data_IF_225856267197
#
_entry.id   IF_225856267197
#
_cell.length_a   1.000
_cell.length_b   1.000
_cell.length_c   1.000
_cell.angle_alpha   90.00
_cell.angle_beta   90.00
_cell.angle_gamma   90.00
#
_symmetry.space_group_name_H-M   'P 1'
#
loop_
_entity.id
_entity.type
_entity.pdbx_description
1 polymer ?
#
# COMPACT_ATOMS: atom_id res chain seq x y z
N UNK A 1 15.34 -0.01 9.24
CA UNK A 1 14.41 0.81 9.12
C UNK A 1 13.41 0.23 8.13
N UNK A 2 12.02 0.45 8.08
CA UNK A 2 10.78 -0.41 7.18
C UNK A 2 9.78 1.07 6.89
N UNK A 3 9.79 1.13 5.69
CA UNK A 3 8.86 2.04 5.25
C UNK A 3 7.45 0.96 4.96
N UNK A 4 6.43 0.85 5.49
CA UNK A 4 5.30 0.57 5.07
C UNK A 4 4.38 1.58 3.58
N UNK A 5 4.59 1.60 3.06
CA UNK A 5 3.45 1.96 2.30
C UNK A 5 1.53 1.52 1.58
N UNK A 6 0.73 1.91 2.28
CA UNK A 6 -0.34 1.04 2.21
C UNK A 6 -1.42 2.41 1.50
N UNK A 7 -2.69 2.22 1.22
CA UNK A 7 -3.71 2.85 0.92
C UNK A 7 -4.54 2.07 -0.50
N UNK A 8 -5.71 2.61 -0.48
CA UNK A 8 -6.99 1.42 -1.87
C UNK A 8 -5.92 1.82 -2.92
N UNK A 9 -6.53 0.51 -3.86
CA UNK A 9 -6.37 0.50 -5.16
C UNK A 9 -6.06 1.73 -6.08
N UNK A 10 -5.03 2.10 -7.30
CA UNK A 10 -4.89 2.77 -7.80
C UNK A 10 -4.29 4.42 -7.21
N UNK A 11 -3.93 4.77 -5.71
CA UNK A 11 -3.49 5.52 -5.15
C UNK A 11 -1.70 5.85 -5.39
N UNK A 12 -1.37 4.92 -6.69
CA UNK A 12 0.07 4.81 -6.18
C UNK A 12 1.14 4.72 -5.61
N UNK A 13 0.53 3.49 -4.53
CA UNK A 13 1.79 3.29 -3.64
C UNK A 13 3.06 2.55 -4.85
N UNK A 14 2.50 2.03 -5.69
CA UNK A 14 4.11 1.06 -6.48
C UNK A 14 4.75 2.20 -7.02
N UNK A 15 4.03 3.47 -7.34
CA UNK A 15 4.85 3.70 -8.03
C UNK A 15 6.05 5.27 -7.31
N UNK A 16 5.27 5.51 -6.15
CA UNK A 16 5.67 6.35 -4.96
C UNK A 16 6.83 5.41 -4.19
N UNK A 17 6.58 3.72 -4.41
CA UNK A 17 7.79 2.55 -3.76
C UNK A 17 8.81 2.74 -4.61
N UNK A 18 8.78 3.01 -6.11
CA UNK A 18 9.82 2.57 -7.07
C UNK A 18 10.39 3.88 -6.74
N UNK A 19 10.02 5.06 -7.02
CA UNK A 19 10.71 6.75 -6.71
C UNK A 19 11.58 6.84 -5.67
N UNK A 20 11.07 6.35 -4.84
CA UNK A 20 11.83 6.07 -3.22
C UNK A 20 13.21 5.13 -3.04
N UNK A 21 12.53 3.88 -3.99
CA UNK A 21 13.86 2.85 -4.13
C UNK A 21 15.05 3.51 -4.81
N UNK A 22 14.33 4.27 -5.97
CA UNK A 22 15.52 4.63 -7.16
C UNK A 22 16.25 6.31 -6.00
N UNK A 23 16.07 6.26 -5.43
CA UNK A 23 16.63 7.97 -4.87
C UNK A 23 17.16 7.27 -3.68
N UNK A 24 16.52 6.51 -3.17
CA UNK A 24 17.52 5.78 -1.70
C UNK A 24 18.14 4.47 -1.66
N UNK A 25 18.14 3.72 -2.89
CA UNK A 25 18.70 2.69 -3.65
C UNK A 25 18.23 1.18 -2.55
N UNK A 26 17.36 1.76 -1.98
CA UNK A 26 16.44 0.89 -0.24
C UNK A 26 15.45 -0.17 -1.78
N UNK A 27 15.73 -1.52 -1.34
CA UNK A 27 14.55 -2.30 -2.08
C UNK A 27 13.21 -2.10 -1.79
N UNK A 28 12.36 -2.63 -2.35
CA UNK A 28 10.54 -2.52 -2.13
C UNK A 28 10.18 -3.66 -2.66
N UNK A 29 9.38 -4.71 -1.83
CA UNK A 29 8.79 -5.40 -2.03
C UNK A 29 7.01 -5.50 -2.05
N UNK A 30 6.19 -5.78 -2.93
CA UNK A 30 5.05 -5.57 -3.09
C UNK A 30 4.04 -6.81 -2.87
N UNK A 31 3.20 -6.98 -1.80
CA UNK A 31 2.36 -7.73 -1.31
C UNK A 31 1.45 -7.99 -2.61
N UNK A 32 1.20 -7.66 -3.52
CA UNK A 32 1.01 -8.20 -4.96
C UNK A 32 1.52 -9.13 -5.31
N UNK A 33 2.87 -9.00 -5.95
CA UNK A 33 3.34 -10.04 -6.03
C UNK A 33 3.60 -11.15 -4.74
N UNK A 34 3.56 -11.30 -3.77
CA UNK A 34 3.38 -12.26 -3.16
C UNK A 34 2.10 -13.27 -2.75
N UNK A 35 0.87 -12.24 -3.16
CA UNK A 35 -0.56 -12.81 -3.20
C UNK A 35 -0.59 -13.00 -4.91
N UNK A 36 -0.18 -13.07 -5.24
CA UNK A 36 0.12 -13.82 -6.63
C UNK A 36 0.56 -14.97 -7.30
N UNK A 37 2.01 -14.58 -6.11
CA UNK A 37 2.91 -16.18 -6.24
C UNK A 37 2.31 -17.39 -5.58
N UNK A 38 1.64 -17.01 -4.47
CA UNK A 38 0.87 -17.74 -3.53
C UNK A 38 -0.53 -18.62 -4.14
N UNK A 39 -1.65 -17.79 -4.80
CA UNK A 39 -2.15 -18.10 -5.53
C UNK A 39 -2.17 -18.81 -6.70
N UNK A 40 -1.14 -17.99 -7.42
CA UNK A 40 -0.82 -19.03 -8.91
C UNK A 40 0.15 -20.47 -8.83
N UNK A 41 0.47 -20.62 -7.83
CA UNK A 41 1.78 -21.42 -6.95
C UNK A 41 0.31 -22.60 -6.80
N UNK A 42 -0.68 -22.40 -6.07
CA UNK A 42 -1.45 -23.36 -5.09
C UNK A 42 -1.06 -23.53 -4.21
N UNK A 43 -0.68 -22.43 -2.92
CA UNK A 43 -0.30 -22.53 -1.99
C UNK A 43 -1.68 -22.13 -1.16
N UNK A 44 -2.66 -21.54 -1.57
CA UNK A 44 -3.86 -21.39 -0.93
C UNK A 44 -4.85 -21.05 -2.29
N UNK A 45 -6.19 -21.65 -1.70
CA UNK A 45 -7.26 -21.62 -2.64
C UNK A 45 -7.82 -20.28 -2.93
N UNK A 46 -7.67 -18.99 -1.87
CA UNK A 46 -8.13 -17.76 -2.21
C UNK A 46 -7.82 -17.11 -3.52
N UNK A 47 -8.72 -16.73 -3.44
CA UNK A 47 -8.76 -15.88 -4.91
C UNK A 47 -8.39 -14.26 -4.99
N UNK A 48 -8.17 -13.45 -5.98
CA UNK A 48 -7.51 -12.30 -5.96
C UNK A 48 -8.89 -11.05 -5.42
N UNK A 49 -10.12 -11.56 -5.48
CA UNK A 49 -11.49 -11.01 -4.96
C UNK A 49 -11.57 -11.17 -3.61
N UNK A 50 -10.96 -12.38 -2.76
CA UNK A 50 -11.41 -12.35 -1.12
C UNK A 50 -10.27 -11.36 -0.64
N UNK A 51 -10.04 -10.10 -0.15
CA UNK A 51 -9.52 -9.03 0.00
C UNK A 51 -8.92 -9.28 1.41
N UNK A 52 -10.41 -9.29 2.48
CA UNK A 52 -10.54 -9.48 3.75
C UNK A 52 -9.19 -11.07 4.55
N UNK A 53 -9.92 -11.76 3.64
CA UNK A 53 -9.30 -13.44 4.23
C UNK A 53 -7.43 -13.19 3.35
N UNK A 54 -7.22 -12.91 2.04
CA UNK A 54 -5.82 -12.33 1.92
C UNK A 54 -5.32 -10.79 2.59
N UNK A 55 -5.41 -10.44 3.41
CA UNK A 55 -4.86 -9.62 4.34
C UNK A 55 -4.50 -10.46 5.50
N UNK A 56 -5.76 -11.07 6.16
CA UNK A 56 -5.75 -11.75 7.55
C UNK A 56 -4.07 -13.24 6.96
N UNK A 57 -4.30 -13.31 5.85
CA UNK A 57 -3.55 -14.73 5.02
C UNK A 57 -1.96 -13.93 4.91
N UNK A 58 -1.96 -12.88 4.14
CA UNK A 58 -0.83 -12.69 3.69
C UNK A 58 0.19 -11.51 5.16
N UNK A 59 -0.64 -10.78 6.14
CA UNK A 59 -0.24 -9.84 6.85
C UNK A 59 0.86 -10.75 7.80
N UNK A 60 0.96 -12.31 8.54
CA UNK A 60 1.39 -12.62 9.30
C UNK A 60 2.94 -13.08 8.33
N UNK A 61 3.18 -13.03 7.51
CA UNK A 61 4.45 -13.19 6.52
C UNK A 61 4.74 -11.90 6.62
N UNK A 62 4.00 -10.91 5.54
CA UNK A 62 4.89 -9.27 5.52
C UNK A 62 5.65 -9.12 7.31
N UNK A 63 4.60 -9.05 8.01
CA UNK A 63 4.94 -9.11 9.69
C UNK A 63 6.53 -9.44 9.67
N UNK A 64 6.94 -10.89 9.59
CA UNK A 64 7.55 -11.53 9.93
C UNK A 64 8.96 -10.90 9.20
N UNK A 65 8.85 -11.32 7.69
CA UNK A 65 9.91 -10.45 6.82
C UNK A 65 10.27 -8.56 7.30
N UNK A 66 9.13 -8.17 7.66
CA UNK A 66 9.60 -6.89 8.55
C UNK A 66 10.36 -7.37 9.62
N UNK A 67 10.19 -7.94 10.61
CA UNK A 67 11.14 -8.13 11.69
C UNK A 67 12.15 -8.69 11.42
N UNK A 68 11.89 -9.56 10.40
CA UNK A 68 13.59 -10.71 10.17
C UNK A 68 14.64 -9.11 9.69
N UNK A 69 13.66 -8.13 8.74
CA UNK A 69 14.77 -7.19 7.76
C UNK A 69 15.32 -6.16 9.00
N UNK A 70 14.86 -5.91 9.82
CA UNK A 70 15.05 -5.14 11.29
C UNK A 70 16.16 -5.48 12.14
N UNK A 71 16.07 -6.88 12.49
CA UNK A 71 16.55 -7.61 13.53
C UNK A 71 18.33 -7.28 12.26
N UNK A 72 18.37 -7.61 11.29
CA UNK A 72 19.44 -7.76 10.18
C UNK A 72 19.93 -6.30 9.69
N UNK A 73 19.28 -5.69 10.60
CA UNK A 73 19.60 -3.76 10.08
C UNK A 73 19.44 -3.82 8.70
N UNK A 74 18.72 -3.92 7.96
CA UNK A 74 17.92 -3.28 6.67
C UNK A 74 17.15 -2.75 6.91
N UNK A 75 17.20 -2.17 5.71
CA UNK A 75 16.24 -1.12 4.98
C UNK A 75 15.36 -1.91 3.70
N UNK A 76 13.96 -1.73 3.91
CA UNK A 76 13.18 -1.96 2.72
C UNK A 76 11.83 -0.95 2.79
N UNK A 77 11.27 -1.77 1.77
CA UNK A 77 10.14 -0.71 0.90
C UNK A 77 8.80 -1.55 1.01
N UNK A 78 8.09 -2.13 2.18
CA UNK A 78 6.75 -2.86 1.97
C UNK A 78 5.49 -1.77 1.44
N UNK A 79 5.40 -2.39 0.00
CA UNK A 79 4.04 -2.01 -0.32
C UNK A 79 2.98 -2.59 -0.75
N UNK A 80 1.63 -2.35 -0.82
CA UNK A 80 0.27 -3.28 -0.91
C UNK A 80 -1.16 -2.49 0.07
N UNK A 81 -2.11 -3.46 -0.53
CA UNK A 81 -3.17 -2.45 0.41
C UNK A 81 -3.73 -3.88 1.66
N UNK A 82 -2.74 -5.15 1.84
CA UNK A 82 -3.11 -5.87 2.71
C UNK A 82 -1.93 -5.82 4.24
N UNK A 83 -2.00 -4.56 4.24
CA UNK A 83 -1.72 -3.53 5.84
C UNK A 83 -2.66 -3.73 6.95
N UNK A 84 -3.10 -4.17 7.98
CA UNK A 84 -3.98 -4.11 8.92
C UNK A 84 -4.24 -3.07 9.31
N UNK A 85 -5.17 -1.94 9.70
CA UNK A 85 -5.29 -0.68 10.52
C UNK A 85 -4.43 -0.91 11.52
N UNK A 86 -4.91 -1.67 12.54
CA UNK A 86 -4.79 -2.32 13.94
C UNK A 86 -2.84 -2.63 13.91
N UNK A 87 -1.81 -2.46 13.04
CA UNK A 87 -0.58 -3.38 12.24
C UNK A 87 0.09 -3.31 13.84
N UNK A 88 0.37 -1.74 14.64
CA UNK A 88 1.23 -1.49 15.58
C UNK A 88 0.82 -2.52 16.59
N UNK A 89 -0.55 -3.09 16.79
CA UNK A 89 -0.49 -4.67 18.07
C UNK A 89 0.79 -5.39 17.38
N UNK A 90 0.80 -6.38 16.54
CA UNK A 90 1.63 -7.29 15.85
C UNK A 90 2.99 -6.59 16.58
N UNK A 91 3.90 -5.32 16.90
CA UNK A 91 5.30 -5.19 17.19
C UNK A 91 5.19 -4.51 18.62
N UNK A 92 6.56 -4.76 18.88
CA UNK A 92 7.24 -4.62 20.59
C UNK A 92 7.68 -3.10 20.20
N UNK A 93 7.62 -2.04 20.76
CA UNK A 93 8.20 -0.97 20.79
C UNK A 93 9.59 -1.20 19.99
N UNK A 94 10.68 -1.87 20.10
CA UNK A 94 11.78 -1.80 19.50
C UNK A 94 11.58 -1.94 17.89
N UNK A 95 10.66 -2.54 17.47
CA UNK A 95 10.13 -2.88 16.32
C UNK A 95 9.47 -1.56 15.62
N UNK A 96 9.13 -1.42 16.61
CA UNK A 96 8.00 0.29 15.83
C UNK A 96 8.89 1.23 15.70
N UNK A 97 9.63 1.72 16.63
CA UNK A 97 11.21 2.59 16.57
C UNK A 97 11.68 2.79 15.05
N UNK A 98 11.70 1.41 14.29
CA UNK A 98 12.03 1.10 13.00
C UNK A 98 11.43 0.99 11.83
N UNK A 99 10.11 1.55 12.29
CA UNK A 99 8.72 1.53 11.28
C UNK A 99 8.24 2.56 11.07
N UNK A 100 8.22 2.96 9.66
CA UNK A 100 7.23 4.27 9.57
C UNK A 100 6.32 3.66 8.55
N UNK A 101 5.46 4.38 8.20
CA UNK A 101 4.13 3.74 7.88
C UNK A 101 3.41 5.05 6.95
N UNK A 102 2.86 4.84 5.68
CA UNK A 102 1.80 6.27 4.87
C UNK A 102 0.88 5.19 4.12
N UNK A 103 0.04 6.27 4.61
CA UNK A 103 -1.24 5.59 3.56
C UNK A 103 -1.38 6.33 2.78
N UNK A 104 -1.84 6.41 1.20
CA UNK A 104 -2.07 7.17 0.36
C UNK A 104 -3.56 7.17 0.14
N UNK A 105 -4.25 8.08 0.30
CA UNK A 105 -5.80 8.24 -0.14
C UNK A 105 -6.02 9.36 -0.78
N UNK A 106 -7.02 9.01 -1.63
CA UNK A 106 -7.64 9.85 -2.58
C UNK A 106 -9.11 11.14 -1.90
N UNK A 107 -8.73 11.99 -2.57
CA UNK A 107 -10.50 12.53 -1.78
C UNK A 107 -11.68 12.06 -3.09
N UNK A 108 -12.60 12.58 -2.65
CA UNK A 108 -13.79 12.27 -3.30
C UNK A 108 -13.97 13.13 -4.76
N UNK A 109 -13.31 14.41 -4.12
CA UNK A 109 -13.13 15.40 -5.26
C UNK A 109 -11.98 15.24 -6.25
N UNK A 110 -11.08 14.80 -5.71
CA UNK A 110 -10.08 14.07 -6.72
C UNK A 110 -10.53 13.02 -7.51
N UNK A 111 -10.66 12.12 -6.94
CA UNK A 111 -11.53 10.92 -8.27
C UNK A 111 -12.57 11.40 -9.05
N UNK A 112 -13.66 11.91 -8.86
CA UNK A 112 -14.28 12.81 -9.22
C UNK A 112 -13.75 13.16 -10.69
N UNK A 113 -12.91 14.64 -10.84
CA UNK A 113 -12.51 15.10 -11.08
C UNK A 113 -11.23 14.00 -12.31
N UNK A 114 -10.77 13.32 -11.77
CA UNK A 114 -9.36 12.77 -12.64
C UNK A 114 -9.64 11.31 -12.43
N UNK A 115 -11.09 10.86 -12.97
CA UNK A 115 -11.54 9.05 -13.05
C UNK A 115 -10.30 8.94 -13.71
N UNK A 116 -11.05 9.30 -15.43
CA UNK A 116 -10.23 8.83 -16.32
C UNK A 116 -8.74 8.59 -16.42
N UNK A 117 -8.27 9.65 -15.71
CA UNK A 117 -6.80 9.83 -15.43
C UNK A 117 -6.12 8.59 -14.26
N UNK A 118 -7.05 8.73 -13.47
CA UNK A 118 -6.68 7.67 -12.84
C UNK A 118 -6.60 6.17 -12.93
N UNK A 119 -7.69 5.73 -13.96
CA UNK A 119 -8.15 4.32 -14.66
C UNK A 119 -6.68 4.32 -15.90
N UNK A 120 -6.16 5.32 -16.20
CA UNK A 120 -5.48 5.46 -17.34
C UNK A 120 -3.97 5.22 -17.30
N UNK A 121 -3.68 5.70 -15.88
CA UNK A 121 -2.32 5.11 -14.55
C UNK A 121 -2.41 3.80 -14.03
N UNK A 122 -3.23 3.28 -14.48
CA UNK A 122 -3.75 2.00 -13.48
C UNK A 122 -2.51 0.70 -14.23
N UNK A 123 -2.23 0.86 -15.63
CA UNK A 123 -0.99 -0.18 -15.91
C UNK A 123 0.78 0.64 -15.98
N UNK A 124 0.56 1.76 -15.52
CA UNK A 124 1.72 3.03 -15.37
C UNK A 124 3.28 1.77 -15.18
N UNK A 125 3.14 1.50 -14.07
CA UNK A 125 4.22 0.01 -13.56
C UNK A 125 3.88 -1.16 -13.39
N UNK A 126 2.57 -1.29 -13.50
CA UNK A 126 1.93 -3.00 -13.23
C UNK A 126 1.24 -3.25 -14.72
N UNK A 127 1.32 -4.15 -15.44
CA UNK A 127 0.56 -4.94 -16.44
C UNK A 127 -0.65 -5.51 -16.03
N UNK A 128 -1.50 -4.69 -15.81
CA UNK A 128 -3.09 -5.33 -15.15
C UNK A 128 -3.86 -5.52 -16.20
N UNK A 129 -3.87 -6.99 -16.69
CA UNK A 129 -4.59 -7.85 -16.98
C UNK A 129 -6.39 -7.72 -17.05
N UNK A 130 -6.90 -7.47 -16.19
CA UNK A 130 -7.78 -7.02 -15.81
C UNK A 130 -8.16 -5.70 -14.80
N UNK A 131 -8.97 -5.10 -15.10
CA UNK A 131 -9.30 -3.87 -14.00
C UNK A 131 -10.79 -3.60 -14.09
N UNK A 132 -11.77 -4.64 -14.37
CA UNK A 132 -13.22 -4.17 -14.11
C UNK A 132 -13.19 -3.76 -13.16
N UNK A 133 -12.32 -4.24 -11.74
CA UNK A 133 -13.14 -3.73 -10.50
C UNK A 133 -12.79 -2.34 -10.38
N UNK A 134 -12.08 -1.50 -11.30
CA UNK A 134 -12.03 0.11 -11.34
C UNK A 134 -13.20 1.01 -11.35
N UNK A 135 -14.57 0.89 -11.08
CA UNK A 135 -14.93 1.86 -11.19
C UNK A 135 -14.97 2.82 -10.65
N UNK A 136 -15.90 4.33 -10.56
CA UNK A 136 -16.06 5.41 -10.15
C UNK A 136 -16.27 5.19 -8.59
N UNK A 137 -17.18 4.01 -8.48
CA UNK A 137 -18.05 4.03 -7.41
C UNK A 137 -17.12 2.66 -6.37
N UNK A 138 -16.39 2.15 -6.99
CA UNK A 138 -15.45 1.25 -6.07
C UNK A 138 -13.98 1.92 -5.63
N UNK A 139 -13.37 2.85 -6.43
CA UNK A 139 -12.77 3.49 -6.09
C UNK A 139 -12.92 4.65 -5.24
N UNK A 140 -13.91 5.31 -5.02
CA UNK A 140 -14.59 5.83 -3.81
C UNK A 140 -15.06 5.21 -2.22
N UNK A 141 -15.41 4.16 -2.76
CA UNK A 141 -15.75 3.29 -1.49
C UNK A 141 -14.10 2.60 -1.13
N UNK A 142 -13.41 2.56 -1.50
CA UNK A 142 -12.05 1.55 -1.53
C UNK A 142 -11.72 2.92 -0.52
N UNK A 143 -10.93 4.06 -1.30
CA UNK A 143 -10.39 5.31 -0.23
C UNK A 143 -11.19 5.76 0.61
N UNK A 144 -12.64 5.96 1.03
CA UNK A 144 -13.20 6.01 1.88
C UNK A 144 -13.16 5.48 3.26
N UNK A 145 -13.18 3.75 2.44
CA UNK A 145 -12.84 2.75 3.86
C UNK A 145 -11.27 3.17 4.36
N UNK A 146 -10.37 3.26 3.27
CA UNK A 146 -8.99 3.49 4.07
C UNK A 146 -8.71 5.11 4.62
N UNK A 147 -9.14 5.99 4.49
CA UNK A 147 -9.17 6.78 4.91
C UNK A 147 -10.11 6.99 6.39
N UNK A 148 -11.23 6.48 6.05
CA UNK A 148 -11.70 6.29 8.04
C UNK A 148 -10.86 5.28 9.11
N UNK A 149 -10.41 4.39 8.20
CA UNK A 149 -9.52 3.38 8.68
C UNK A 149 -8.44 3.92 9.54
N UNK A 150 -7.81 5.20 9.04
CA UNK A 150 -6.60 5.64 9.29
C UNK A 150 -6.97 6.52 10.44
N UNK A 151 -8.76 7.32 10.31
CA UNK A 151 -8.68 8.15 11.11
C UNK A 151 -8.84 7.46 12.48
N UNK A 152 -9.99 6.40 12.31
CA UNK A 152 -10.21 5.47 13.34
C UNK A 152 -8.88 5.06 14.33
N UNK A 153 -7.84 4.70 13.94
CA UNK A 153 -7.07 3.62 14.09
C UNK A 153 -5.75 5.40 14.56
N UNK A 154 -6.06 5.98 14.25
CA UNK A 154 -4.72 7.39 14.57
C UNK A 154 -3.69 7.04 13.70
N UNK A 155 -3.42 6.85 12.45
CA UNK A 155 -2.58 6.64 11.54
C UNK A 155 -2.32 7.49 10.61
N UNK A 156 -0.73 7.58 10.15
CA UNK A 156 -0.90 9.10 9.63
C UNK A 156 -1.29 8.34 7.60
N UNK A 157 -1.55 9.66 7.14
CA UNK A 157 -2.28 9.23 5.81
C UNK A 157 -1.85 10.58 5.38
N UNK A 158 -1.74 10.66 3.72
CA UNK A 158 -1.47 11.07 3.02
C UNK A 158 -2.67 11.51 2.09
N UNK A 159 -3.51 12.51 2.29
CA UNK A 159 -4.39 13.35 1.13
C UNK A 159 -3.96 13.97 0.28
N UNK A 160 -4.50 12.70 -1.16
CA UNK A 160 -4.32 13.24 -2.35
C UNK A 160 -6.16 13.84 -2.96
N UNK A 161 -5.93 15.20 -2.85
CA UNK A 161 -7.23 16.30 -2.87
C UNK A 161 -7.18 17.06 -4.25
N UNK A 162 -5.38 17.72 -4.45
CA UNK A 162 -5.99 18.76 -6.20
C UNK A 162 -4.79 18.34 -6.80
N UNK A 163 -3.43 17.88 -6.30
CA UNK A 163 -2.77 17.53 -7.24
C UNK A 163 -1.93 16.35 -6.50
N UNK A 164 -1.55 15.14 -7.44
CA UNK A 164 -0.48 14.18 -7.45
C UNK A 164 0.44 14.21 -6.96
N UNK A 165 1.66 14.87 -7.41
CA UNK A 165 2.54 14.96 -7.48
C UNK A 165 3.45 16.27 -6.19
N UNK A 166 2.10 17.18 -5.79
CA UNK A 166 2.50 17.81 -4.78
C UNK A 166 1.87 17.40 -3.79
N UNK A 167 0.74 16.30 -3.40
CA UNK A 167 0.83 15.63 -2.42
C UNK A 167 2.02 14.60 -2.06
N UNK A 168 2.81 13.68 -3.11
CA UNK A 168 3.38 13.01 -3.05
C UNK A 168 4.81 13.23 -2.75
N UNK A 169 5.49 15.02 -3.23
CA UNK A 169 6.48 15.57 -3.15
C UNK A 169 7.36 15.59 -1.87
N UNK A 170 6.47 15.65 -0.76
CA UNK A 170 7.09 15.57 0.55
C UNK A 170 7.61 14.27 1.28
N UNK A 171 6.79 13.06 0.65
CA UNK A 171 6.86 11.61 0.89
C UNK A 171 8.11 11.27 0.30
N UNK A 172 8.62 11.89 -0.72
CA UNK A 172 10.36 11.88 -1.22
C UNK A 172 11.16 12.07 -0.26
N UNK A 173 10.95 12.73 1.12
CA UNK A 173 11.44 12.79 1.73
C UNK A 173 11.74 12.44 3.49
N UNK A 174 11.07 11.29 3.55
CA UNK A 174 10.50 10.37 4.40
C UNK A 174 11.39 9.94 5.16
N UNK A 175 12.47 9.33 4.62
CA UNK A 175 13.52 8.63 4.66
C UNK A 175 14.96 8.98 5.01
#
# INVERSE_FOLDING_TARGET
MILFITGATHTGKTRLAQKLMEKYKIPYFCQDHLKMGLIRSHYTDLTPDDDQELTDYLWPVTREMAKTAIENKQNMIIEGCYIPFDWQKDFDEEYLRNIRYICLCMSGRYIDNHFDHIRSFASCIENRLDDDYCTLQNVRNDNRMFLNGCIQNHLDYTLIDDDYESAISPLMHIL
#
